data_IF_840969044532
#
_entry.id   IF_840969044532
#
_cell.length_a   1.000
_cell.length_b   1.000
_cell.length_c   1.000
_cell.angle_alpha   90.00
_cell.angle_beta   90.00
_cell.angle_gamma   90.00
#
_symmetry.space_group_name_H-M   'P 1'
#
loop_
_entity.id
_entity.type
_entity.pdbx_description
1 polymer ?
#
# COMPACT_ATOMS: atom_id res chain seq x y z
N UNK A 1 1.08 14.87 24.90
CA UNK A 1 -0.37 14.64 24.69
C UNK A 1 -0.43 13.45 23.54
N UNK A 2 -1.59 13.51 23.37
CA UNK A 2 -1.89 12.18 22.33
C UNK A 2 -1.49 13.12 20.82
N UNK A 3 -1.35 12.44 19.96
CA UNK A 3 -1.37 12.69 18.31
C UNK A 3 -2.52 13.32 17.73
N UNK A 4 -3.48 12.93 17.98
CA UNK A 4 -4.88 13.24 17.87
C UNK A 4 -5.02 14.57 18.25
N UNK A 5 -5.10 14.94 19.72
CA UNK A 5 -5.19 16.04 20.08
C UNK A 5 -4.40 17.52 19.46
N UNK A 6 -3.23 16.73 19.29
CA UNK A 6 -2.20 17.75 18.44
C UNK A 6 -2.98 18.22 16.88
N UNK A 7 -3.34 17.25 16.02
CA UNK A 7 -4.16 16.97 15.12
C UNK A 7 -5.95 18.02 15.19
N UNK A 8 -6.57 17.82 16.11
CA UNK A 8 -8.05 18.22 16.02
C UNK A 8 -7.35 20.02 16.21
N UNK A 9 -6.09 20.86 16.73
CA UNK A 9 -6.22 21.80 17.02
C UNK A 9 -5.50 22.02 15.43
N UNK A 10 -5.03 21.85 14.89
CA UNK A 10 -4.28 22.22 13.13
C UNK A 10 -5.83 22.38 12.71
N UNK A 11 -6.68 20.80 12.64
CA UNK A 11 -7.95 21.06 11.32
C UNK A 11 -8.74 22.77 12.06
N UNK A 12 -8.91 22.53 13.34
CA UNK A 12 -9.47 23.40 13.48
C UNK A 12 -9.01 25.12 13.44
N UNK A 13 -7.79 24.99 13.83
CA UNK A 13 -7.26 26.61 13.24
C UNK A 13 -7.39 26.53 11.69
N UNK A 14 -7.10 25.31 10.65
CA UNK A 14 -7.38 25.86 9.40
C UNK A 14 -8.55 26.40 9.05
N UNK A 15 -9.87 25.89 9.45
CA UNK A 15 -11.30 26.44 9.33
C UNK A 15 -11.03 27.80 9.58
N UNK A 16 -10.44 27.68 10.81
CA UNK A 16 -11.02 29.71 12.03
C UNK A 16 -9.74 30.60 10.40
N UNK A 17 -8.93 30.08 9.94
CA UNK A 17 -7.67 30.93 8.74
C UNK A 17 -8.24 30.77 7.57
N UNK A 18 -8.74 29.69 7.19
CA UNK A 18 -8.88 29.73 5.56
C UNK A 18 -10.69 29.16 5.05
N UNK A 19 -11.38 29.35 6.55
CA UNK A 19 -12.83 29.25 6.30
C UNK A 19 -12.90 27.36 5.62
N UNK A 20 -14.18 27.35 5.51
CA UNK A 20 -14.88 26.27 5.50
C UNK A 20 -14.81 25.44 4.45
N UNK A 21 -14.29 25.85 3.06
CA UNK A 21 -13.97 25.07 2.18
C UNK A 21 -12.45 24.66 2.04
N UNK A 22 -12.15 23.11 2.30
CA UNK A 22 -10.46 23.11 1.93
C UNK A 22 -10.00 22.92 0.99
N UNK A 23 -10.71 23.36 0.05
CA UNK A 23 -10.39 23.17 -1.25
C UNK A 23 -9.62 24.71 -1.77
N UNK A 24 -10.22 25.91 -1.04
CA UNK A 24 -9.39 27.02 -1.27
C UNK A 24 -8.55 27.03 -0.14
N UNK A 25 -8.10 26.34 0.84
CA UNK A 25 -6.84 26.19 1.73
C UNK A 25 -5.04 26.38 0.81
N UNK A 26 -4.60 26.88 1.27
CA UNK A 26 -2.92 26.97 1.15
C UNK A 26 -2.59 25.61 0.51
N UNK A 27 -1.62 24.98 -0.38
CA UNK A 27 -1.52 23.63 -0.63
C UNK A 27 -0.13 23.11 0.55
N UNK A 28 0.43 24.10 1.00
CA UNK A 28 1.37 24.02 2.33
C UNK A 28 0.64 23.22 3.72
N UNK A 29 -0.64 23.90 4.11
CA UNK A 29 -1.90 23.26 4.99
C UNK A 29 -2.74 21.96 4.45
N UNK A 30 -2.47 22.02 2.90
CA UNK A 30 -3.40 20.96 2.50
C UNK A 30 -2.13 20.00 2.76
N UNK A 31 -1.48 19.78 2.90
CA UNK A 31 0.11 18.89 2.72
C UNK A 31 0.13 18.87 4.08
N UNK A 32 0.47 19.29 4.73
CA UNK A 32 0.40 19.25 6.46
C UNK A 32 -0.86 18.56 6.90
N UNK A 33 -1.63 19.43 6.75
CA UNK A 33 -3.41 18.61 7.19
C UNK A 33 -3.15 17.15 6.23
N UNK A 34 -2.99 17.03 5.28
CA UNK A 34 -2.92 15.78 4.11
C UNK A 34 -1.90 14.90 4.87
N UNK A 35 -0.82 14.88 5.18
CA UNK A 35 0.36 14.38 6.14
C UNK A 35 -0.12 14.05 7.44
N UNK A 36 -0.91 14.81 7.98
CA UNK A 36 -1.61 14.26 9.40
C UNK A 36 -2.90 14.19 9.46
N UNK A 37 -3.93 14.06 8.21
CA UNK A 37 -5.27 13.62 8.31
C UNK A 37 -5.24 11.95 8.83
N UNK A 38 -5.38 11.93 10.14
CA UNK A 38 -5.01 10.34 10.80
C UNK A 38 -6.67 10.22 10.47
N UNK A 39 -7.57 10.07 9.34
CA UNK A 39 -8.27 9.11 9.18
C UNK A 39 -7.53 8.22 8.74
N UNK A 40 -6.87 7.72 8.30
CA UNK A 40 -5.77 6.80 7.95
C UNK A 40 -4.62 5.91 8.27
N UNK A 41 -3.97 6.36 9.49
CA UNK A 41 -3.34 5.54 10.00
C UNK A 41 -4.08 4.63 11.69
N UNK A 42 -5.14 4.24 11.18
CA UNK A 42 -5.40 3.38 11.92
C UNK A 42 -4.96 2.16 12.01
N UNK A 43 -5.06 1.45 13.31
CA UNK A 43 -4.29 0.20 13.40
C UNK A 43 -4.78 -0.79 12.23
N UNK A 44 -6.24 -0.42 12.27
CA UNK A 44 -6.62 -1.23 10.78
C UNK A 44 -6.42 -1.09 9.58
N UNK A 45 -6.37 0.05 9.15
CA UNK A 45 -5.86 0.57 7.99
C UNK A 45 -4.23 0.39 7.60
N UNK A 46 -3.56 0.51 8.63
CA UNK A 46 -1.91 -0.03 8.70
C UNK A 46 -1.70 -1.10 8.37
N UNK A 47 -2.26 -2.62 8.74
CA UNK A 47 -2.52 -3.61 8.30
C UNK A 47 -3.64 -4.12 7.02
N UNK A 48 -4.51 -3.37 6.55
CA UNK A 48 -4.76 -2.89 5.39
C UNK A 48 -3.56 -2.61 4.18
N UNK A 49 -2.98 -1.46 4.66
CA UNK A 49 -1.64 -1.02 3.82
C UNK A 49 -0.95 -2.09 3.65
N UNK A 50 -0.57 -2.91 4.50
CA UNK A 50 0.54 -3.84 4.88
C UNK A 50 0.34 -4.91 3.85
N UNK A 51 -1.06 -5.25 4.01
CA UNK A 51 -1.41 -6.34 3.10
C UNK A 51 -0.87 -6.35 1.59
N UNK A 52 -1.67 -4.68 1.35
CA UNK A 52 -1.58 -4.01 -0.05
C UNK A 52 -0.35 -4.04 -1.09
N UNK A 53 0.51 -3.82 0.12
CA UNK A 53 2.13 -3.87 0.61
C UNK A 53 2.82 -5.34 -0.37
N UNK A 54 2.24 -6.15 0.85
CA UNK A 54 2.54 -7.65 0.24
C UNK A 54 1.82 -8.15 -1.10
N UNK A 55 0.69 -7.36 -1.59
CA UNK A 55 0.77 -7.86 -2.86
C UNK A 55 -0.87 -8.77 -2.80
N UNK A 56 -1.03 -8.55 -1.59
CA UNK A 56 -2.75 -9.44 -1.52
C UNK A 56 -3.63 -8.53 -2.70
N UNK A 57 -4.87 -9.58 -3.05
CA UNK A 57 -5.80 -8.66 -3.88
C UNK A 57 -6.76 -8.20 -3.06
N UNK A 58 -7.03 -7.15 -3.91
CA UNK A 58 -8.55 -6.65 -3.01
C UNK A 58 -9.92 -7.91 -2.73
N UNK A 59 -9.91 -8.96 -3.26
CA UNK A 59 -10.97 -9.83 -2.93
C UNK A 59 -10.60 -10.43 -1.76
N UNK A 60 -9.16 -10.91 -1.47
CA UNK A 60 -8.88 -12.01 -0.31
C UNK A 60 -8.32 -11.12 1.27
N UNK A 61 -8.23 -9.64 0.89
CA UNK A 61 -8.35 -8.80 1.97
C UNK A 61 -9.95 -8.39 2.74
N UNK A 62 -10.59 -8.34 1.53
CA UNK A 62 -12.53 -8.01 1.70
C UNK A 62 -13.23 -9.31 2.92
N UNK A 63 -12.37 -10.52 2.40
CA UNK A 63 -12.91 -11.94 2.75
C UNK A 63 -12.17 -11.40 4.27
N UNK A 64 -10.97 -11.62 4.41
CA UNK A 64 -10.40 -11.59 5.58
C UNK A 64 -10.58 -10.71 6.81
N UNK A 65 -11.14 -9.26 6.16
CA UNK A 65 -11.01 -7.92 6.82
C UNK A 65 -12.03 -7.03 7.37
N UNK A 66 -13.39 -8.18 6.19
CA UNK A 66 -14.66 -7.51 6.27
C UNK A 66 -15.11 -6.54 5.41
N UNK A 67 -14.11 -6.11 4.79
CA UNK A 67 -14.19 -4.93 3.98
C UNK A 67 -14.93 -4.71 2.22
N UNK A 68 -15.38 -3.56 2.00
CA UNK A 68 -16.13 -3.87 0.54
C UNK A 68 -14.87 -3.78 -0.41
N UNK A 69 -14.65 -4.13 -1.10
CA UNK A 69 -13.88 -3.64 -2.74
C UNK A 69 -13.52 -2.97 -3.02
N UNK A 70 -14.24 -1.94 -2.82
CA UNK A 70 -14.29 -0.64 -2.94
C UNK A 70 -13.88 0.04 -2.25
N UNK A 71 -13.83 0.23 -1.13
CA UNK A 71 -13.20 0.56 -0.01
C UNK A 71 -11.25 0.39 -0.17
N UNK A 72 -11.42 -0.92 -0.82
CA UNK A 72 -9.87 -1.26 -1.29
C UNK A 72 -9.46 -1.15 -1.89
N UNK A 73 -10.31 -0.96 -3.03
CA UNK A 73 -9.62 -0.11 -4.51
C UNK A 73 -9.20 1.40 -4.38
N UNK A 74 -10.21 2.05 -3.49
CA UNK A 74 -9.96 3.60 -2.89
C UNK A 74 -8.58 3.39 -2.14
N UNK A 75 -8.01 2.64 -0.91
CA UNK A 75 -6.92 2.74 -0.41
C UNK A 75 -5.85 2.37 -1.36
N UNK A 76 -5.77 1.63 -2.28
CA UNK A 76 -5.02 1.04 -2.67
C UNK A 76 -4.34 2.27 -4.47
N UNK A 77 -5.52 2.97 -4.50
CA UNK A 77 -5.83 4.32 -5.60
C UNK A 77 -4.77 5.34 -5.04
N UNK A 78 -5.09 5.45 -3.79
CA UNK A 78 -4.44 6.49 -2.96
C UNK A 78 -3.26 5.99 -2.49
N UNK A 79 -2.75 4.94 -2.17
CA UNK A 79 -1.39 4.47 -2.45
C UNK A 79 -0.52 4.72 -3.51
N UNK A 80 -0.71 4.67 -4.49
CA UNK A 80 -0.77 4.68 -5.75
C UNK A 80 -0.09 6.22 -6.10
N UNK A 81 -1.34 6.88 -6.39
CA UNK A 81 -1.00 8.73 -6.38
C UNK A 81 -0.16 9.33 -5.23
N UNK A 82 -0.15 8.36 -3.95
CA UNK A 82 0.97 8.84 -3.06
C UNK A 82 2.19 8.44 -3.12
N UNK A 83 2.47 7.84 -4.35
CA UNK A 83 3.88 6.49 -4.05
C UNK A 83 4.49 5.97 -3.21
N UNK A 84 3.26 5.54 -2.14
CA UNK A 84 2.99 4.57 -1.01
C UNK A 84 2.86 3.34 -1.70
N UNK A 85 2.86 2.52 -2.82
CA UNK A 85 3.23 1.49 -3.31
C UNK A 85 4.82 0.86 -3.12
N UNK A 86 5.19 0.51 -2.31
CA UNK A 86 6.37 0.32 -2.32
C UNK A 86 6.41 -1.08 -1.86
N UNK A 87 6.32 -2.08 -2.77
CA UNK A 87 5.85 -3.47 -2.73
C UNK A 87 6.88 -3.93 -1.92
N UNK A 88 6.50 -4.80 -1.25
CA UNK A 88 7.66 -5.71 0.07
C UNK A 88 7.28 -7.31 0.04
N UNK A 89 8.03 -8.13 0.27
CA UNK A 89 8.07 -9.34 0.77
C UNK A 89 8.75 -10.03 1.97
N UNK A 90 8.15 -10.96 2.89
CA UNK A 90 9.21 -11.25 3.75
C UNK A 90 9.56 -12.75 2.57
N UNK A 91 11.26 -13.37 3.75
CA UNK A 91 11.49 -14.34 3.15
C UNK A 91 10.91 -15.34 2.63
N UNK A 92 9.86 -15.81 3.20
CA UNK A 92 9.18 -17.01 2.77
C UNK A 92 8.39 -16.44 1.80
N UNK A 93 7.85 -15.80 1.42
CA UNK A 93 6.95 -15.08 0.32
C UNK A 93 8.05 -14.77 -0.84
N UNK A 94 9.49 -14.51 -0.64
CA UNK A 94 10.08 -14.97 -1.51
C UNK A 94 10.78 -16.13 -2.25
N UNK A 95 10.74 -16.99 -1.39
CA UNK A 95 11.23 -18.26 -1.42
C UNK A 95 10.37 -18.99 -1.77
N UNK A 96 8.27 -18.93 -1.84
CA UNK A 96 7.86 -19.47 -2.57
C UNK A 96 7.50 -19.04 -3.68
N UNK A 97 7.89 -17.49 -3.90
CA UNK A 97 7.69 -16.69 -5.75
C UNK A 97 9.10 -17.30 -6.35
N UNK A 98 10.45 -17.86 -5.67
CA UNK A 98 11.09 -18.69 -6.78
C UNK A 98 10.66 -19.75 -6.87
N UNK A 99 10.33 -20.76 -6.00
CA UNK A 99 9.80 -22.09 -5.82
C UNK A 99 8.50 -21.92 -6.88
N UNK A 100 7.50 -21.40 -7.31
CA UNK A 100 6.81 -21.22 -8.50
C UNK A 100 7.06 -20.96 -9.57
N UNK A 101 8.06 -20.17 -9.46
CA UNK A 101 8.48 -19.71 -10.89
C UNK A 101 10.09 -20.38 -11.92
N UNK A 102 10.38 -21.31 -10.41
CA UNK A 102 11.12 -22.21 -11.47
C UNK A 102 10.58 -23.85 -11.60
N UNK A 103 9.12 -23.93 -11.11
CA UNK A 103 8.58 -25.21 -11.35
C UNK A 103 7.40 -25.34 -11.79
N UNK A 104 6.90 -23.84 -12.61
CA UNK A 104 6.00 -23.81 -13.43
C UNK A 104 6.35 -23.47 -14.98
N UNK A 105 5.79 -24.40 -16.15
CA UNK A 105 6.27 -24.61 -17.18
C UNK A 105 7.03 -23.40 -18.00
N UNK A 106 5.75 -22.53 -17.63
CA UNK A 106 5.85 -20.76 -18.62
C UNK A 106 5.61 -19.80 -17.66
N UNK A 107 6.56 -19.67 -16.28
CA UNK A 107 5.94 -18.86 -15.44
C UNK A 107 5.93 -17.01 -15.67
N UNK A 108 4.50 -16.76 -16.30
CA UNK A 108 4.30 -15.73 -16.35
C UNK A 108 3.58 -14.91 -15.26
N UNK A 109 3.58 -13.12 -15.18
CA UNK A 109 3.64 -13.04 -14.02
C UNK A 109 2.18 -13.07 -13.71
N UNK A 110 0.80 -12.94 -14.40
CA UNK A 110 -0.31 -13.25 -14.03
C UNK A 110 -0.53 -14.95 -13.26
N UNK A 111 0.04 -15.70 -13.98
CA UNK A 111 0.19 -17.23 -13.98
C UNK A 111 0.80 -16.95 -12.43
N UNK A 112 1.60 -16.82 -12.36
CA UNK A 112 2.53 -16.75 -11.05
C UNK A 112 1.31 -16.11 -9.95
N UNK A 113 1.39 -15.17 -10.11
CA UNK A 113 0.04 -13.72 -9.61
C UNK A 113 -0.97 -14.87 -9.00
N UNK A 114 -1.70 -15.41 -9.73
CA UNK A 114 -2.71 -16.55 -9.83
C UNK A 114 -2.56 -17.78 -8.82
N UNK A 115 -1.47 -18.37 -8.78
CA UNK A 115 -1.21 -19.53 -8.02
C UNK A 115 -1.47 -19.06 -6.56
N UNK A 116 -0.06 -17.61 -6.42
CA UNK A 116 -0.03 -17.62 -5.11
C UNK A 116 -0.94 -16.56 -4.41
N UNK A 117 -2.24 -15.87 -5.12
CA UNK A 117 -3.20 -15.36 -4.56
C UNK A 117 -2.37 -13.98 -4.46
N UNK A 118 -1.97 -13.17 -4.78
CA UNK A 118 -1.25 -12.24 -5.26
C UNK A 118 -1.19 -10.96 -6.18
N UNK A 119 -0.76 -10.11 -6.20
CA UNK A 119 -1.09 -8.74 -7.17
C UNK A 119 -0.25 -9.26 -8.70
N UNK A 120 -0.54 -8.59 -9.53
CA UNK A 120 0.46 -8.69 -10.45
C UNK A 120 1.48 -8.23 -10.58
N UNK A 121 1.27 -7.24 -10.43
CA UNK A 121 2.61 -6.04 -10.36
C UNK A 121 3.21 -6.01 -8.96
N UNK A 122 3.24 -6.74 -7.81
CA UNK A 122 3.74 -7.27 -6.76
C UNK A 122 4.79 -8.29 -7.13
N UNK A 123 4.09 -9.13 -8.07
CA UNK A 123 5.07 -10.22 -8.36
C UNK A 123 5.91 -10.25 -9.58
N UNK A 124 5.97 -8.80 -10.47
CA UNK A 124 6.85 -8.41 -11.34
C UNK A 124 8.11 -7.52 -10.42
N UNK A 125 7.60 -6.65 -9.26
CA UNK A 125 8.30 -6.01 -8.73
C UNK A 125 9.16 -7.23 -8.08
N UNK A 126 8.78 -8.25 -7.18
CA UNK A 126 9.57 -9.37 -6.59
C UNK A 126 10.86 -10.05 -7.75
N UNK A 127 9.98 -10.59 -8.64
CA UNK A 127 11.15 -10.81 -10.11
C UNK A 127 11.92 -10.46 -10.39
N UNK A 128 11.94 -8.82 -10.05
CA UNK A 128 12.77 -7.79 -10.83
C UNK A 128 13.82 -7.65 -9.43
N UNK A 129 13.68 -7.29 -8.35
CA UNK A 129 14.54 -7.41 -6.92
C UNK A 129 14.68 -8.69 -6.73
N UNK A 130 14.26 -9.93 -7.20
CA UNK A 130 15.19 -11.54 -6.89
C UNK A 130 16.20 -11.39 -8.30
N UNK A 131 16.30 -10.83 -9.51
CA UNK A 131 17.17 -10.61 -10.40
C UNK A 131 18.11 -9.70 -10.21
N UNK A 132 18.04 -8.56 -9.58
CA UNK A 132 19.07 -7.39 -9.05
C UNK A 132 19.55 -7.99 -7.92
N UNK A 133 19.30 -8.89 -6.67
CA UNK A 133 20.13 -9.35 -5.72
C UNK A 133 21.23 -10.72 -6.25
N UNK A 134 20.62 -11.42 -7.27
CA UNK A 134 21.17 -12.56 -7.94
C UNK A 134 22.95 -12.18 -8.70
N UNK A 135 22.20 -11.02 -9.12
CA UNK A 135 23.29 -9.73 -10.52
C UNK A 135 24.14 -9.49 -9.43
N UNK A 136 23.90 -9.24 -7.99
CA UNK A 136 25.14 -8.31 -7.25
C UNK A 136 25.76 -9.81 -6.66
N UNK A 137 25.01 -10.41 -6.01
CA UNK A 137 25.24 -11.85 -5.66
C UNK A 137 27.43 -12.31 -6.36
N UNK A 138 27.10 -12.03 -7.98
CA UNK A 138 27.70 -12.68 -8.85
C UNK A 138 28.82 -11.24 -9.00
N UNK A 139 29.15 -9.93 -8.77
CA UNK A 139 29.88 -9.00 -8.74
C UNK A 139 30.51 -9.00 -7.87
#
# INVERSE_FOLDING_TARGET
MSSNKKMAAEIRAAYANYGDNPDDWPEEVKQRIQGQTEEHHTAENNVLRNRILHGYTNKDIAQEYSKTPQYLQQLRGRMRRRHELNYQATPDELTQLKYNVDHMNKPNNQGVASVMHRDKDWVRCMREKLREANDEARR
#
